data_IF_358118512497
#
_entry.id   IF_358118512497
#
_cell.length_a   1.000
_cell.length_b   1.000
_cell.length_c   1.000
_cell.angle_alpha   90.00
_cell.angle_beta   90.00
_cell.angle_gamma   90.00
#
_symmetry.space_group_name_H-M   'P 1'
#
loop_
_entity.id
_entity.type
_entity.pdbx_description
1 polymer ?
#
# COMPACT_ATOMS: atom_id res chain seq x y z
N UNK A 1 -15.49 13.92 0.17
CA UNK A 1 -13.89 14.71 0.09
C UNK A 1 -13.30 13.30 1.03
N UNK A 2 -12.77 13.14 -0.35
CA UNK A 2 -11.48 12.51 -0.39
C UNK A 2 -10.55 12.87 0.60
N UNK A 3 -9.98 12.62 1.53
CA UNK A 3 -8.55 13.17 2.26
C UNK A 3 -7.23 12.62 1.85
N UNK A 4 -6.34 13.16 1.92
CA UNK A 4 -4.88 12.37 1.73
C UNK A 4 -4.56 11.73 3.00
N UNK A 5 -3.46 11.03 3.29
CA UNK A 5 -3.06 10.12 4.08
C UNK A 5 -2.52 11.28 4.76
N UNK A 6 -1.32 12.36 4.58
CA UNK A 6 -0.94 12.97 5.21
C UNK A 6 -1.62 14.04 5.84
N UNK A 7 -2.60 14.40 5.55
CA UNK A 7 -3.55 15.27 5.81
C UNK A 7 -4.47 14.90 7.50
N UNK A 8 -4.30 13.58 7.95
CA UNK A 8 -4.95 13.00 8.99
C UNK A 8 -3.93 13.11 10.00
N UNK A 9 -4.72 12.89 11.13
CA UNK A 9 -3.78 12.86 12.64
C UNK A 9 -4.64 12.11 13.62
N UNK A 10 -3.87 11.56 14.79
CA UNK A 10 -5.06 10.67 15.47
C UNK A 10 -5.19 11.80 16.40
N UNK A 11 -6.41 11.01 17.29
CA UNK A 11 -6.84 11.67 18.32
C UNK A 11 -6.11 12.48 19.62
N UNK A 12 -6.25 13.72 19.83
CA UNK A 12 -5.31 14.43 20.59
C UNK A 12 -5.01 13.38 22.00
N UNK A 13 -5.70 12.16 22.84
CA UNK A 13 -6.05 11.95 24.24
C UNK A 13 -4.69 11.07 23.33
N UNK A 14 -4.39 10.30 22.55
CA UNK A 14 -3.34 9.08 22.07
C UNK A 14 -2.89 9.68 21.09
N UNK A 15 -2.02 10.83 20.65
CA UNK A 15 -1.50 11.29 19.89
C UNK A 15 0.29 11.24 20.80
N UNK A 16 0.98 10.45 20.16
CA UNK A 16 2.06 10.19 20.42
C UNK A 16 3.16 10.89 19.82
N UNK A 17 3.82 12.45 20.72
CA UNK A 17 4.60 13.56 20.35
C UNK A 17 6.04 13.14 20.91
N UNK A 18 7.08 13.88 20.81
CA UNK A 18 8.18 13.93 20.80
C UNK A 18 8.33 14.11 22.75
N UNK A 19 7.68 14.84 22.67
CA UNK A 19 7.28 15.26 24.67
C UNK A 19 7.04 14.38 25.07
N UNK A 20 5.62 13.81 24.56
CA UNK A 20 4.74 12.48 24.83
C UNK A 20 5.84 11.08 25.39
N UNK A 21 6.87 10.65 24.45
CA UNK A 21 7.45 8.82 24.42
C UNK A 21 8.20 8.84 25.44
N UNK A 22 8.64 10.11 26.09
CA UNK A 22 9.46 9.77 27.57
C UNK A 22 9.04 9.32 28.38
N UNK A 23 7.85 9.66 28.56
CA UNK A 23 6.90 9.44 29.78
C UNK A 23 6.05 8.39 29.22
N UNK A 24 5.79 7.93 27.68
CA UNK A 24 5.12 6.53 27.79
C UNK A 24 5.93 5.48 27.32
N UNK A 25 7.44 5.49 27.06
CA UNK A 25 7.90 4.73 27.41
C UNK A 25 8.13 4.32 28.65
N UNK A 26 8.09 5.23 29.68
CA UNK A 26 8.53 4.85 31.42
C UNK A 26 7.52 3.69 31.81
N UNK A 27 6.51 3.55 30.90
CA UNK A 27 4.97 3.42 31.38
C UNK A 27 4.82 2.29 30.41
N UNK A 28 5.45 1.91 29.74
CA UNK A 28 5.20 0.35 29.20
C UNK A 28 5.49 -0.48 29.83
N UNK A 29 4.81 -1.60 30.01
CA UNK A 29 4.81 -3.26 30.77
C UNK A 29 5.53 -3.48 29.98
N UNK A 30 6.46 -3.45 29.10
CA UNK A 30 7.15 -4.56 28.15
C UNK A 30 8.24 -3.38 28.09
N UNK A 31 9.84 -3.72 27.71
CA UNK A 31 11.04 -3.69 27.21
C UNK A 31 11.20 -2.88 25.53
N UNK A 32 10.77 -2.02 25.23
CA UNK A 32 10.91 -1.08 23.77
C UNK A 32 12.19 -1.77 22.87
N UNK A 33 13.17 -2.27 23.80
CA UNK A 33 14.79 -1.87 23.63
C UNK A 33 15.21 -3.17 23.49
N UNK A 34 14.31 -4.38 23.99
CA UNK A 34 15.04 -5.68 23.69
C UNK A 34 14.21 -6.28 22.72
N UNK A 35 15.31 -6.39 21.77
CA UNK A 35 14.50 -6.90 20.06
C UNK A 35 15.46 -8.39 19.87
N UNK A 36 14.53 -9.07 18.82
CA UNK A 36 15.01 -10.05 18.53
C UNK A 36 15.00 -10.30 16.89
N UNK A 37 15.83 -10.94 16.07
CA UNK A 37 15.71 -11.30 14.50
C UNK A 37 14.78 -11.74 14.39
N UNK A 38 13.97 -11.46 13.54
CA UNK A 38 13.09 -12.59 12.71
C UNK A 38 13.13 -12.77 11.54
N UNK A 39 13.25 -13.82 10.90
CA UNK A 39 13.27 -14.26 9.35
C UNK A 39 12.23 -14.34 8.60
N UNK A 40 11.94 -13.33 7.68
CA UNK A 40 10.71 -13.27 6.86
C UNK A 40 10.33 -15.17 6.39
N UNK A 41 8.85 -15.27 6.57
CA UNK A 41 8.55 -16.41 5.49
C UNK A 41 8.40 -16.40 3.95
N UNK A 42 8.83 -15.19 3.83
CA UNK A 42 8.89 -14.78 2.29
C UNK A 42 9.72 -14.48 1.57
N UNK A 43 11.42 -13.91 1.90
CA UNK A 43 11.80 -13.54 1.59
C UNK A 43 13.10 -13.94 2.64
N UNK A 44 14.59 -14.51 2.19
CA UNK A 44 16.35 -14.83 2.80
C UNK A 44 16.23 -13.22 4.04
N UNK A 45 15.64 -12.47 3.75
CA UNK A 45 15.50 -10.93 4.87
C UNK A 45 15.03 -10.72 6.29
N UNK A 46 15.52 -10.76 7.35
CA UNK A 46 15.74 -10.49 8.39
C UNK A 46 15.02 -9.05 8.92
N UNK A 47 13.95 -8.84 10.15
CA UNK A 47 13.76 -7.47 10.36
C UNK A 47 13.72 -7.79 11.94
N UNK A 48 13.86 -6.64 12.80
CA UNK A 48 13.95 -6.38 14.23
C UNK A 48 11.98 -6.68 14.88
N UNK A 49 12.11 -6.96 15.47
CA UNK A 49 10.96 -7.38 16.26
C UNK A 49 11.07 -7.60 17.77
N UNK A 50 9.92 -6.81 19.06
CA UNK A 50 10.26 -7.47 20.38
C UNK A 50 10.77 -8.94 20.73
N UNK A 51 11.35 -9.03 21.49
CA UNK A 51 12.11 -10.10 21.96
C UNK A 51 10.71 -11.47 22.36
N UNK A 52 10.97 -12.50 22.45
CA UNK A 52 9.86 -13.77 22.73
C UNK A 52 9.28 -13.16 23.88
N UNK A 53 9.97 -12.72 24.87
CA UNK A 53 9.50 -12.48 26.54
C UNK A 53 9.25 -11.04 26.23
N UNK A 54 9.66 -10.15 26.00
CA UNK A 54 8.88 -8.97 25.72
C UNK A 54 7.85 -9.06 25.00
N UNK A 55 7.46 -9.49 24.08
CA UNK A 55 5.71 -10.12 22.90
C UNK A 55 5.43 -10.61 24.50
N UNK A 56 5.58 -11.86 25.43
CA UNK A 56 4.72 -12.33 25.38
C UNK A 56 4.27 -12.07 26.96
N UNK A 57 4.78 -10.88 27.54
CA UNK A 57 4.79 -9.57 29.30
C UNK A 57 3.77 -8.58 28.22
N UNK A 58 3.91 -8.38 27.34
CA UNK A 58 3.15 -7.22 26.48
C UNK A 58 1.44 -8.14 26.06
N UNK A 59 1.47 -9.08 25.41
CA UNK A 59 0.15 -9.64 25.37
C UNK A 59 -0.68 -10.20 26.35
N UNK A 60 0.35 -10.63 27.60
CA UNK A 60 -0.43 -10.93 29.28
C UNK A 60 -1.34 -9.32 29.70
N UNK A 61 -0.32 -8.53 29.11
CA UNK A 61 -0.80 -6.92 30.08
C UNK A 61 -2.10 -6.62 29.55
N UNK A 62 -1.97 -6.98 27.98
CA UNK A 62 -3.16 -6.73 27.24
C UNK A 62 -4.54 -7.29 27.43
N UNK A 63 -3.99 -9.44 27.82
CA UNK A 63 -5.13 -10.04 28.58
C UNK A 63 -5.73 -9.38 29.92
N UNK A 64 -4.81 -8.64 30.77
CA UNK A 64 -5.29 -8.82 31.97
C UNK A 64 -5.90 -7.25 32.22
N UNK A 65 -5.85 -6.03 30.82
CA UNK A 65 -6.33 -4.77 30.95
C UNK A 65 -8.15 -5.26 31.18
N UNK A 66 -9.02 -5.03 32.22
CA UNK A 66 -10.37 -5.26 32.21
C UNK A 66 -11.01 -4.43 31.83
N UNK A 67 -10.33 -3.33 31.02
CA UNK A 67 -11.38 -2.08 29.80
C UNK A 67 -11.04 -2.71 28.60
N UNK A 68 -9.98 -3.72 28.39
CA UNK A 68 -9.77 -4.54 27.15
C UNK A 68 -10.12 -5.27 26.30
N UNK A 69 -10.38 -5.90 25.24
CA UNK A 69 -10.76 -6.98 24.49
C UNK A 69 -9.50 -7.33 23.49
N UNK A 70 -8.65 -7.59 24.22
CA UNK A 70 -7.39 -8.49 23.09
C UNK A 70 -7.43 -9.24 22.72
N UNK A 71 -8.23 -10.55 23.30
CA UNK A 71 -8.33 -11.82 22.05
C UNK A 71 -9.38 -11.52 21.25
N UNK A 72 -10.48 -10.52 21.27
CA UNK A 72 -10.71 -10.20 19.89
C UNK A 72 -10.07 -9.80 18.63
N UNK A 73 -9.47 -8.72 19.19
CA UNK A 73 -8.38 -8.11 18.37
C UNK A 73 -7.48 -9.17 17.98
N UNK A 74 -6.90 -9.82 18.69
CA UNK A 74 -5.79 -11.05 18.12
C UNK A 74 -6.56 -12.08 16.94
N UNK A 75 -7.87 -12.40 17.44
CA UNK A 75 -8.41 -12.99 16.60
C UNK A 75 -9.19 -12.25 15.33
N UNK A 76 -9.49 -11.58 15.26
CA UNK A 76 -8.79 -10.34 13.65
C UNK A 76 -7.84 -10.86 13.07
N UNK A 77 -6.94 -10.23 14.20
CA UNK A 77 -5.63 -10.26 13.38
C UNK A 77 -4.69 -11.88 12.55
N UNK A 78 -5.32 -12.17 13.40
CA UNK A 78 -4.89 -14.14 13.09
C UNK A 78 -5.81 -14.34 11.73
N UNK A 79 -6.79 -14.07 11.42
CA UNK A 79 -7.84 -14.62 10.41
C UNK A 79 -7.67 -13.57 9.56
N UNK A 80 -7.27 -12.46 9.64
CA UNK A 80 -7.07 -11.26 8.34
C UNK A 80 -5.18 -11.95 7.74
N UNK A 81 -4.69 -12.11 8.48
CA UNK A 81 -3.49 -11.90 8.34
C UNK A 81 -3.41 -13.59 7.97
N UNK A 82 -3.84 -14.68 8.12
CA UNK A 82 -3.90 -16.13 7.26
C UNK A 82 -3.96 -16.25 5.67
N UNK A 83 -2.84 -16.41 5.10
CA UNK A 83 -2.60 -16.44 3.70
C UNK A 83 -3.79 -17.41 3.26
N UNK A 84 -4.35 -18.51 3.95
CA UNK A 84 -5.28 -19.65 3.45
C UNK A 84 -6.68 -19.40 2.86
N UNK A 85 -7.55 -18.31 4.21
CA UNK A 85 -8.77 -18.05 4.56
C UNK A 85 -9.20 -16.82 4.51
N UNK A 86 -9.11 -16.14 3.49
CA UNK A 86 -9.46 -14.40 3.44
C UNK A 86 -10.73 -14.18 3.46
N UNK A 87 -11.52 -13.56 4.84
CA UNK A 87 -12.63 -13.80 5.28
C UNK A 87 -13.27 -11.77 5.13
N UNK A 88 -13.92 -11.63 4.48
CA UNK A 88 -14.38 -10.25 4.05
C UNK A 88 -14.82 -9.70 5.48
N UNK A 89 -15.97 -10.21 6.44
CA UNK A 89 -16.78 -10.03 7.28
C UNK A 89 -15.20 -9.26 8.82
N UNK A 90 -14.32 -10.47 8.78
CA UNK A 90 -12.97 -10.12 9.42
C UNK A 90 -12.72 -8.93 8.68
N UNK A 91 -11.85 -8.68 7.84
CA UNK A 91 -11.35 -7.48 7.17
C UNK A 91 -12.00 -6.21 7.37
N UNK A 92 -13.63 -6.37 7.01
CA UNK A 92 -14.53 -4.76 7.22
C UNK A 92 -14.39 -4.98 8.51
N UNK A 93 -14.76 -5.74 9.71
CA UNK A 93 -14.95 -5.47 11.14
C UNK A 93 -13.36 -4.95 11.55
N UNK A 94 -12.33 -5.29 11.11
CA UNK A 94 -10.91 -4.66 11.77
C UNK A 94 -10.85 -3.60 11.55
N UNK A 95 -11.20 -3.04 10.06
CA UNK A 95 -10.83 -1.95 9.19
C UNK A 95 -11.47 -0.99 10.12
N UNK A 96 -12.91 -1.01 9.98
CA UNK A 96 -13.84 -0.47 11.45
C UNK A 96 -13.55 0.20 12.42
N UNK A 97 -12.72 -0.91 13.25
CA UNK A 97 -12.06 -1.27 14.79
C UNK A 97 -11.31 -0.06 14.46
N UNK A 98 -10.15 -0.54 13.53
CA UNK A 98 -8.93 1.18 13.47
C UNK A 98 -9.39 1.89 13.32
N UNK A 99 -10.17 2.53 12.09
CA UNK A 99 -11.02 3.44 11.61
C UNK A 99 -11.49 4.15 12.86
N UNK A 100 -12.42 3.70 13.53
CA UNK A 100 -13.15 3.85 14.47
C UNK A 100 -12.52 4.27 16.38
N UNK A 101 -11.38 3.77 16.02
CA UNK A 101 -10.25 4.08 17.65
C UNK A 101 -9.25 4.86 16.93
N UNK A 102 -9.06 5.23 15.79
CA UNK A 102 -7.86 6.13 15.30
C UNK A 102 -8.63 7.59 14.63
N UNK A 103 -9.98 7.88 14.41
CA UNK A 103 -10.69 8.83 14.01
C UNK A 103 -10.27 8.86 12.51
N UNK A 104 -9.59 7.67 11.91
CA UNK A 104 -9.68 7.51 10.12
C UNK A 104 -10.91 7.89 9.70
N UNK A 105 -10.57 9.26 8.47
CA UNK A 105 -11.90 9.59 7.99
C UNK A 105 -12.10 8.71 6.74
N UNK A 106 -11.40 7.34 5.84
CA UNK A 106 -11.27 6.93 5.44
C UNK A 106 -12.42 5.99 5.17
N UNK A 107 -12.99 5.88 4.10
CA UNK A 107 -14.30 4.11 3.83
C UNK A 107 -13.55 2.94 4.24
N UNK A 108 -14.16 2.28 5.26
CA UNK A 108 -13.65 0.67 5.08
C UNK A 108 -14.34 -0.20 3.61
N UNK A 109 -13.32 -1.02 3.40
CA UNK A 109 -13.54 -1.86 2.06
C UNK A 109 -14.64 -2.46 1.54
N UNK A 110 -15.24 -2.09 0.36
CA UNK A 110 -16.18 -2.66 0.10
C UNK A 110 -18.15 -2.31 0.55
N UNK A 111 -17.12 -1.14 1.49
CA UNK A 111 -18.32 -0.31 2.12
C UNK A 111 -18.78 -0.68 3.59
N UNK A 112 -18.27 -1.78 3.99
CA UNK A 112 -18.18 -1.93 5.20
C UNK A 112 -19.46 -2.25 5.78
N UNK A 113 -20.28 -2.68 4.72
CA UNK A 113 -21.47 -3.35 5.04
C UNK A 113 -21.85 -5.05 5.74
N UNK A 114 -20.65 -5.71 5.82
CA UNK A 114 -20.39 -7.12 6.82
C UNK A 114 -20.14 -6.93 8.35
N UNK A 115 -19.21 -5.51 8.53
CA UNK A 115 -18.39 -5.44 9.26
C UNK A 115 -19.53 -5.23 10.85
N UNK A 116 -19.07 -5.75 12.11
CA UNK A 116 -19.01 -5.94 12.84
C UNK A 116 -19.04 -4.24 13.49
N UNK A 117 -19.53 -4.04 14.56
CA UNK A 117 -19.68 -2.34 15.21
C UNK A 117 -18.44 -2.71 16.39
N UNK A 118 -17.76 -1.95 16.26
CA UNK A 118 -16.31 -1.90 17.27
C UNK A 118 -17.01 -1.66 18.91
N UNK A 119 -16.52 -2.38 19.71
CA UNK A 119 -17.17 -2.44 21.63
C UNK A 119 -16.16 -1.34 21.59
N UNK A 120 -16.77 -0.56 23.01
CA UNK A 120 -15.53 0.54 23.30
C UNK A 120 -14.40 -0.16 24.29
N UNK A 121 -14.43 -1.38 24.51
CA UNK A 121 -12.88 -2.10 24.80
C UNK A 121 -12.26 -2.65 23.62
N UNK A 122 -12.99 -3.09 22.65
CA UNK A 122 -12.20 -2.94 21.23
C UNK A 122 -11.70 -1.90 21.01
N UNK A 123 -12.10 -0.97 21.56
CA UNK A 123 -11.59 0.67 20.64
C UNK A 123 -10.17 0.57 21.90
N UNK A 124 -10.65 0.45 23.08
CA UNK A 124 -9.11 0.65 23.91
C UNK A 124 -8.14 0.14 23.72
N UNK A 125 -8.09 -1.18 23.35
CA UNK A 125 -7.13 -2.09 23.42
C UNK A 125 -6.80 -1.95 22.43
N UNK A 126 -7.00 -1.54 21.01
CA UNK A 126 -6.31 -1.05 19.71
C UNK A 126 -5.66 0.28 19.92
N UNK A 127 -6.16 1.28 20.33
CA UNK A 127 -5.55 2.37 21.48
C UNK A 127 -4.27 2.26 21.88
N UNK A 128 -4.00 1.38 22.50
CA UNK A 128 -3.30 1.08 23.33
C UNK A 128 -1.89 0.36 22.69
N UNK A 129 -2.64 -0.69 21.38
CA UNK A 129 -1.62 -1.41 20.20
C UNK A 129 -0.84 0.26 19.56
N UNK A 130 -1.36 0.90 19.32
CA UNK A 130 -1.25 2.25 18.77
C UNK A 130 -0.01 2.68 19.33
N UNK A 131 -0.55 3.24 20.45
CA UNK A 131 0.62 3.85 21.23
C UNK A 131 2.29 3.22 21.88
N UNK A 132 1.75 1.79 21.38
CA UNK A 132 3.06 0.66 21.84
C UNK A 132 3.61 0.88 20.86
N UNK A 133 2.98 0.82 19.61
CA UNK A 133 3.15 1.16 18.04
C UNK A 133 4.36 2.42 17.57
N UNK A 134 3.74 3.51 18.20
CA UNK A 134 4.50 4.45 18.01
C UNK A 134 5.85 4.68 19.04
N UNK A 135 5.77 3.66 20.55
CA UNK A 135 7.02 4.25 21.28
C UNK A 135 8.16 3.08 20.48
N UNK A 136 7.61 1.60 20.16
CA UNK A 136 8.32 1.03 19.74
C UNK A 136 9.24 1.67 18.13
N UNK A 137 8.64 2.24 17.33
CA UNK A 137 8.91 3.01 16.22
C UNK A 137 9.55 3.96 16.53
N UNK A 138 9.17 4.87 17.59
CA UNK A 138 10.34 5.76 17.94
C UNK A 138 11.64 5.24 18.38
N UNK A 139 11.69 4.72 19.14
CA UNK A 139 13.01 3.81 19.42
C UNK A 139 14.00 3.33 17.91
N UNK A 140 13.21 2.68 17.07
CA UNK A 140 14.08 1.91 16.37
C UNK A 140 14.22 2.76 15.04
N UNK A 141 13.27 3.93 14.98
CA UNK A 141 13.32 4.86 13.52
C UNK A 141 14.04 6.36 14.30
N UNK A 142 13.39 6.64 15.16
CA UNK A 142 13.93 7.95 15.74
C UNK A 142 12.97 8.90 16.21
N UNK A 143 13.01 9.85 17.38
CA UNK A 143 12.08 10.46 18.04
C UNK A 143 11.06 11.80 17.32
N UNK A 144 12.33 12.40 16.00
CA UNK A 144 11.60 13.78 15.48
C UNK A 144 11.04 12.96 14.05
N UNK A 145 9.65 13.95 13.81
CA UNK A 145 8.55 13.72 12.81
C UNK A 145 9.65 13.86 11.56
N UNK A 146 10.46 14.68 10.81
CA UNK A 146 11.85 14.62 9.82
C UNK A 146 12.36 13.70 9.90
N UNK A 147 12.65 12.52 10.77
CA UNK A 147 13.80 11.67 10.41
C UNK A 147 13.21 10.68 10.68
N UNK A 148 12.07 10.21 11.45
CA UNK A 148 11.22 9.18 12.17
C UNK A 148 10.30 8.47 10.79
N UNK A 149 10.83 8.12 9.60
CA UNK A 149 10.84 7.74 8.36
C UNK A 149 11.05 6.24 7.96
N UNK A 150 9.98 5.78 8.05
CA UNK A 150 10.25 4.25 7.52
C UNK A 150 9.60 3.25 6.30
N UNK A 151 10.89 3.32 5.45
CA UNK A 151 10.42 2.66 3.81
C UNK A 151 9.74 1.16 4.24
N UNK A 152 8.83 1.64 3.69
CA UNK A 152 7.59 0.58 3.16
C UNK A 152 7.38 -0.23 1.86
N UNK A 153 6.80 -0.60 1.51
CA UNK A 153 6.88 -1.87 0.16
C UNK A 153 5.26 -2.50 0.62
N UNK A 154 4.65 -2.44 -1.15
CA UNK A 154 3.80 -3.07 -0.78
C UNK A 154 2.93 -3.84 -2.31
N UNK A 155 2.73 -4.78 -2.28
CA UNK A 155 1.78 -5.51 -4.05
C UNK A 155 0.94 -4.75 -3.68
N UNK A 156 0.55 -3.93 -5.52
CA UNK A 156 -1.00 -3.28 -5.34
C UNK A 156 -1.98 -3.92 -6.11
N UNK A 157 -3.27 -3.82 -5.98
CA UNK A 157 -3.91 -4.58 -6.67
C UNK A 157 -4.04 -3.78 -8.42
N UNK A 158 -4.22 -4.90 -9.12
CA UNK A 158 -4.33 -4.76 -10.65
C UNK A 158 -5.32 -3.28 -11.15
N UNK A 159 -6.54 -2.80 -10.16
CA UNK A 159 -6.97 -1.52 -10.50
C UNK A 159 -6.11 -0.72 -9.93
N UNK A 160 -5.36 -0.92 -9.20
CA UNK A 160 -4.25 0.22 -8.74
C UNK A 160 -3.60 0.36 -9.38
N UNK A 161 -2.91 -0.59 -10.00
CA UNK A 161 -1.80 -0.70 -11.07
C UNK A 161 -2.40 0.31 -12.24
N UNK A 162 -3.07 -0.13 -12.62
CA UNK A 162 -3.99 0.48 -13.89
C UNK A 162 -4.41 2.41 -13.63
N UNK A 163 -4.48 2.30 -12.82
CA UNK A 163 -4.58 3.83 -12.48
C UNK A 163 -3.73 4.40 -12.41
N UNK A 164 -2.04 3.85 -11.60
CA UNK A 164 -0.86 4.51 -11.87
C UNK A 164 -0.30 5.04 -13.15
N UNK A 165 -0.52 3.79 -13.55
CA UNK A 165 -0.32 3.75 -15.60
C UNK A 165 -0.31 4.52 -16.29
N UNK A 166 -1.81 5.15 -16.08
CA UNK A 166 -2.64 5.49 -16.69
C UNK A 166 -2.36 7.27 -16.16
N UNK A 167 -2.12 7.71 -14.92
CA UNK A 167 -1.49 9.18 -14.45
C UNK A 167 0.09 8.61 -15.09
N UNK A 168 0.73 8.05 -15.21
CA UNK A 168 2.46 7.89 -15.43
C UNK A 168 1.96 7.92 -17.32
N UNK A 169 1.57 7.38 -17.86
CA UNK A 169 1.51 7.62 -19.18
C UNK A 169 0.49 9.20 -19.82
N UNK A 170 0.02 9.73 -18.85
CA UNK A 170 -0.58 11.13 -19.20
C UNK A 170 0.94 12.00 -18.86
N UNK A 171 1.19 11.86 -17.81
CA UNK A 171 2.17 12.88 -17.16
C UNK A 171 3.25 12.09 -16.78
N UNK A 172 4.52 11.26 -17.58
CA UNK A 172 5.62 10.79 -16.84
C UNK A 172 6.60 11.10 -16.10
N UNK A 173 6.16 13.28 -15.83
CA UNK A 173 6.99 13.89 -15.33
C UNK A 173 6.30 14.52 -13.60
N UNK A 174 5.58 14.24 -13.63
CA UNK A 174 4.82 14.27 -12.12
C UNK A 174 5.78 13.84 -11.35
N UNK A 175 5.83 14.80 -9.93
CA UNK A 175 6.37 14.85 -8.82
C UNK A 175 5.74 13.49 -7.70
N UNK A 176 4.54 12.95 -8.08
CA UNK A 176 3.66 12.32 -7.59
C UNK A 176 2.84 11.60 -8.26
N UNK A 177 2.24 10.21 -7.82
CA UNK A 177 0.45 9.58 -8.66
C UNK A 177 0.48 8.81 -7.36
N UNK A 178 -0.82 9.05 -7.19
CA UNK A 178 -2.24 8.59 -6.41
C UNK A 178 -2.94 7.48 -6.87
N UNK A 179 -3.18 6.81 -5.69
CA UNK A 179 -4.26 5.72 -5.53
C UNK A 179 -5.06 5.55 -3.96
N UNK A 180 -6.11 5.24 -4.24
CA UNK A 180 -7.14 5.33 -3.02
C UNK A 180 -6.72 3.63 -3.00
N UNK A 181 -6.92 3.77 -1.34
CA UNK A 181 -6.86 2.45 -0.08
C UNK A 181 -7.91 2.50 1.08
N UNK A 182 -8.42 1.72 1.34
CA UNK A 182 -9.72 1.64 2.57
C UNK A 182 -8.63 2.20 3.69
N UNK A 183 -9.92 1.73 4.55
CA UNK A 183 -9.32 2.54 6.42
C UNK A 183 -7.78 2.47 6.85
N UNK A 184 -7.49 0.72 6.40
CA UNK A 184 -5.81 0.56 6.34
C UNK A 184 -4.97 -0.11 5.44
N UNK A 185 -4.40 0.27 5.35
CA UNK A 185 -3.32 -0.75 4.42
C UNK A 185 -2.09 -1.27 4.62
N UNK A 186 -1.91 -2.63 4.47
CA UNK A 186 -1.38 -3.72 4.61
C UNK A 186 0.07 -3.14 3.62
N UNK A 187 1.50 -2.67 4.58
CA UNK A 187 2.43 -2.95 3.64
C UNK A 187 3.43 -3.32 4.32
N UNK A 188 4.85 -3.82 3.97
CA UNK A 188 6.26 -4.68 4.74
C UNK A 188 6.70 -3.49 4.44
N UNK A 189 7.73 -3.64 5.63
CA UNK A 189 9.55 -2.95 5.50
C UNK A 189 10.24 -3.93 4.87
N UNK A 190 10.49 -4.98 4.48
CA UNK A 190 10.41 -5.86 3.55
C UNK A 190 10.16 -5.79 1.75
N UNK A 191 11.22 -5.34 0.59
CA UNK A 191 10.80 -5.45 -0.66
C UNK A 191 10.31 -6.65 -1.27
N UNK A 192 11.03 -7.30 -0.36
CA UNK A 192 10.46 -9.01 -1.59
C UNK A 192 9.80 -9.81 -0.81
N UNK A 193 8.97 -9.34 0.13
CA UNK A 193 7.72 -9.35 0.49
C UNK A 193 6.15 -8.63 -0.83
N UNK A 194 6.59 -7.48 -0.78
CA UNK A 194 5.91 -7.09 -1.89
C UNK A 194 6.09 -7.28 -2.45
N UNK A 195 6.92 -8.23 -3.46
CA UNK A 195 6.69 -8.73 -4.58
C UNK A 195 6.22 -9.83 -4.81
N UNK A 196 6.46 -10.90 -3.43
CA UNK A 196 5.61 -11.78 -3.40
C UNK A 196 4.38 -11.78 -3.98
N UNK A 197 3.55 -10.41 -3.20
CA UNK A 197 2.08 -10.16 -3.01
C UNK A 197 1.86 -9.78 -4.38
N UNK A 198 2.52 -9.26 -5.34
CA UNK A 198 2.36 -8.70 -6.64
C UNK A 198 2.28 -9.74 -7.76
N UNK A 199 1.91 -9.05 -8.98
CA UNK A 199 2.12 -9.12 -10.49
C UNK A 199 3.23 -8.79 -10.64
N UNK A 200 4.50 -8.45 -10.40
CA UNK A 200 5.26 -7.92 -10.75
C UNK A 200 5.70 -6.48 -10.42
N UNK A 201 4.65 -5.35 -9.82
CA UNK A 201 4.44 -4.16 -9.64
C UNK A 201 4.42 -4.11 -8.03
N UNK A 202 5.19 -3.32 -7.55
CA UNK A 202 5.07 -2.63 -6.13
C UNK A 202 5.53 -1.48 -6.12
N UNK A 203 4.89 -0.77 -4.52
CA UNK A 203 5.01 0.77 -4.43
C UNK A 203 6.12 0.75 -3.09
N UNK A 204 6.66 1.39 -3.30
CA UNK A 204 7.86 1.72 -2.24
C UNK A 204 8.23 3.08 -2.00
N UNK A 205 7.99 3.76 -0.61
CA UNK A 205 7.88 4.83 -0.28
C UNK A 205 8.73 4.90 1.28
N UNK A 206 9.19 6.06 1.72
CA UNK A 206 8.84 6.75 3.12
C UNK A 206 8.02 7.18 3.99
N UNK A 207 7.43 6.51 4.53
CA UNK A 207 6.13 7.17 5.53
C UNK A 207 6.86 6.95 6.63
N UNK A 208 6.11 8.46 7.41
CA UNK A 208 6.12 9.28 8.64
C UNK A 208 5.76 7.93 10.03
N UNK A 209 6.59 8.19 10.66
CA UNK A 209 6.03 6.79 12.02
C UNK A 209 4.22 6.93 12.10
N UNK A 210 4.14 8.54 12.25
CA UNK A 210 2.56 8.44 13.02
C UNK A 210 1.10 8.17 12.11
N UNK A 211 1.73 7.68 10.71
CA UNK A 211 1.39 7.26 9.78
C UNK A 211 0.78 5.83 10.26
N UNK A 212 1.82 5.12 11.04
CA UNK A 212 1.76 3.85 11.04
C UNK A 212 0.71 3.31 12.08
N UNK A 213 -0.74 3.09 11.91
CA UNK A 213 -1.36 2.29 12.73
C UNK A 213 -0.70 1.16 13.81
N UNK A 214 -0.42 0.30 13.08
CA UNK A 214 0.38 -1.16 14.02
C UNK A 214 1.08 -1.67 13.09
N UNK A 215 2.25 -2.06 13.87
CA UNK A 215 3.33 -2.95 13.49
C UNK A 215 3.90 -4.12 13.87
N UNK A 216 2.09 -5.05 13.48
CA UNK A 216 1.23 -6.00 13.89
C UNK A 216 2.80 -7.63 14.13
N UNK A 217 3.86 -7.50 13.00
CA UNK A 217 4.76 -8.52 13.71
C UNK A 217 5.45 -8.29 14.29
N UNK A 218 5.93 -7.10 14.97
CA UNK A 218 7.03 -6.47 15.70
C UNK A 218 6.55 -6.27 16.84
N UNK A 219 5.64 -6.12 17.41
CA UNK A 219 4.69 -6.19 18.68
C UNK A 219 4.22 -7.51 19.14
N UNK A 220 3.68 -8.43 18.36
CA UNK A 220 2.48 -9.92 18.87
C UNK A 220 3.08 -10.79 18.10
N UNK A 221 2.55 -11.72 18.89
CA UNK A 221 2.94 -13.21 17.28
C UNK A 221 1.53 -13.47 16.58
N UNK A 222 2.46 -13.12 15.12
CA UNK A 222 1.12 -13.41 13.93
C UNK A 222 1.32 -14.54 12.90
N UNK A 223 0.09 -15.37 12.27
CA UNK A 223 0.89 -16.65 11.95
C UNK A 223 1.66 -16.27 10.59
N UNK A 224 1.63 -15.36 10.13
CA UNK A 224 2.93 -15.05 9.14
C UNK A 224 3.91 -13.83 8.88
N UNK A 225 4.74 -14.18 9.25
CA UNK A 225 6.31 -13.02 9.58
C UNK A 225 6.50 -12.35 8.14
N UNK A 226 5.98 -11.34 8.14
CA UNK A 226 5.78 -10.71 6.50
C UNK A 226 7.04 -9.02 6.75
N UNK A 227 7.51 -8.75 8.45
CA UNK A 227 7.58 -7.42 8.87
C UNK A 227 6.76 -6.56 7.96
N UNK A 228 5.08 -7.34 8.52
CA UNK A 228 3.65 -6.48 8.42
C UNK A 228 3.91 -4.93 9.42
N UNK A 229 3.24 -3.86 8.20
CA UNK A 229 3.08 -2.55 9.35
C UNK A 229 1.63 -1.84 8.14
N UNK A 230 0.69 -1.77 9.51
CA UNK A 230 -0.48 -1.20 9.27
C UNK A 230 -0.67 -0.01 9.01
N UNK A 231 -0.36 1.10 7.99
CA UNK A 231 -0.46 2.30 7.41
C UNK A 231 -2.29 2.37 7.87
N UNK A 232 -2.40 4.12 8.19
CA UNK A 232 -3.49 4.45 7.36
C UNK A 232 -3.82 4.56 6.55
N UNK A 233 -4.90 4.39 5.72
CA UNK A 233 -5.27 4.42 4.33
C UNK A 233 -5.86 5.67 3.88
N UNK A 234 -6.29 5.62 2.73
CA UNK A 234 -6.84 6.85 2.19
C UNK A 234 -6.15 7.10 0.72
N UNK A 235 -5.95 8.12 0.05
CA UNK A 235 -5.16 8.64 -1.47
C UNK A 235 -3.53 8.23 -0.51
N UNK A 236 -2.85 7.18 -1.23
CA UNK A 236 -1.53 7.39 -1.11
C UNK A 236 -0.93 7.80 -2.43
N UNK A 237 -0.22 8.77 -1.41
CA UNK A 237 0.71 9.66 -3.13
C UNK A 237 2.11 8.67 -3.19
N UNK A 238 2.85 8.65 -4.35
CA UNK A 238 3.97 7.37 -4.41
C UNK A 238 4.63 8.42 -5.04
N UNK A 239 6.37 8.71 -4.64
CA UNK A 239 7.06 9.94 -5.93
C UNK A 239 7.22 8.55 -7.03
N UNK A 240 7.70 8.89 -8.36
CA UNK A 240 8.31 8.58 -9.64
C UNK A 240 9.35 7.19 -9.05
N UNK A 241 9.94 7.62 -8.41
CA UNK A 241 11.11 6.70 -8.06
C UNK A 241 10.26 5.39 -7.33
N UNK A 242 8.78 5.63 -6.87
CA UNK A 242 8.49 4.63 -5.66
C UNK A 242 7.59 3.38 -6.61
N UNK A 243 7.09 3.79 -7.61
CA UNK A 243 6.81 2.56 -8.43
C UNK A 243 7.64 1.90 -9.14
N UNK A 244 7.97 0.41 -8.88
CA UNK A 244 8.92 -0.58 -9.17
C UNK A 244 8.24 -1.35 -10.03
N UNK A 245 8.49 -1.67 -10.99
CA UNK A 245 7.86 -2.95 -12.03
C UNK A 245 9.12 -4.18 -12.47
N UNK A 246 9.03 -4.93 -11.75
CA UNK A 246 9.77 -6.67 -12.29
C UNK A 246 8.97 -7.37 -13.59
N UNK A 247 9.12 -6.70 -14.78
CA UNK A 247 8.97 -6.66 -15.90
C UNK A 247 9.04 -8.20 -16.41
N UNK A 248 7.95 -9.07 -16.77
CA UNK A 248 6.74 -10.25 -17.27
C UNK A 248 7.98 -10.79 -18.24
N UNK A 249 8.16 -9.86 -19.46
CA UNK A 249 8.67 -10.51 -20.12
C UNK A 249 10.48 -9.95 -20.37
N UNK A 250 11.03 -8.75 -20.11
CA UNK A 250 12.19 -8.61 -20.02
C UNK A 250 12.71 -9.43 -18.80
N UNK A 251 12.27 -9.40 -17.74
CA UNK A 251 12.95 -9.98 -16.89
C UNK A 251 13.50 -9.07 -15.68
N UNK A 252 13.55 -7.46 -15.84
CA UNK A 252 14.50 -6.54 -15.50
C UNK A 252 13.46 -5.86 -14.75
N UNK A 253 13.88 -5.67 -13.89
CA UNK A 253 13.72 -4.73 -12.55
C UNK A 253 14.18 -3.64 -12.32
N UNK A 254 12.82 -2.34 -12.81
CA UNK A 254 13.22 -1.19 -13.04
C UNK A 254 12.10 -0.32 -12.57
N UNK A 255 12.48 1.48 -11.87
CA UNK A 255 11.24 2.46 -12.17
C UNK A 255 9.90 2.39 -13.19
N UNK A 256 9.04 2.21 -12.81
CA UNK A 256 7.64 2.20 -13.76
C UNK A 256 7.75 3.66 -14.69
N UNK A 257 8.04 4.73 -14.41
CA UNK A 257 8.66 5.82 -14.77
C UNK A 257 9.46 5.74 -16.03
N UNK A 258 10.50 4.94 -16.01
CA UNK A 258 11.41 4.94 -16.89
C UNK A 258 10.98 3.86 -18.55
N UNK A 259 10.02 2.85 -17.87
CA UNK A 259 9.17 2.07 -18.74
C UNK A 259 8.30 3.35 -19.70
N UNK A 260 7.56 4.10 -18.90
CA UNK A 260 7.09 4.72 -19.51
C UNK A 260 7.05 5.83 -20.72
N UNK A 261 8.63 6.32 -20.36
CA UNK A 261 9.29 7.95 -20.63
C UNK A 261 9.83 6.84 -21.61
N UNK A 262 10.14 5.96 -21.98
CA UNK A 262 10.79 5.13 -23.43
C UNK A 262 9.76 4.52 -24.09
N UNK A 263 8.69 5.00 -23.96
CA UNK A 263 7.23 5.10 -24.84
C UNK A 263 7.66 6.42 -26.19
N UNK A 264 8.37 6.99 -25.84
CA UNK A 264 8.56 8.55 -26.54
C UNK A 264 9.99 8.73 -27.30
N UNK A 265 10.49 6.81 -27.26
CA UNK A 265 11.52 6.56 -27.98
C UNK A 265 12.00 5.57 -28.02
N UNK A 266 10.07 4.83 -28.64
CA UNK A 266 10.10 3.26 -28.99
C UNK A 266 10.46 2.63 -29.38
N UNK A 267 11.43 3.08 -30.89
CA UNK A 267 12.33 2.70 -31.44
C UNK A 267 13.53 1.98 -30.96
N UNK A 268 14.06 2.92 -29.86
CA UNK A 268 15.16 2.19 -28.90
C UNK A 268 14.74 0.99 -27.81
N UNK A 269 13.18 0.68 -27.86
CA UNK A 269 12.79 -0.82 -26.93
C UNK A 269 13.54 -2.00 -28.05
N UNK A 270 13.55 -2.81 -27.05
CA UNK A 270 13.74 -4.29 -27.37
C UNK A 270 11.97 -4.76 -26.89
N UNK A 271 11.53 -6.26 -28.15
CA UNK A 271 10.63 -6.94 -28.01
C UNK A 271 10.08 -7.23 -26.81
N UNK A 272 10.77 -7.19 -25.92
CA UNK A 272 10.42 -7.86 -24.38
C UNK A 272 9.79 -6.69 -23.31
N UNK A 273 10.44 -5.63 -24.12
CA UNK A 273 10.06 -4.13 -23.42
C UNK A 273 8.63 -3.66 -24.19
N UNK A 274 8.19 -3.74 -25.22
CA UNK A 274 7.18 -4.11 -25.74
C UNK A 274 6.19 -4.52 -25.10
N UNK A 275 6.45 -5.72 -25.01
CA UNK A 275 5.48 -6.90 -24.42
C UNK A 275 5.01 -6.70 -22.85
N UNK A 276 6.12 -6.09 -22.63
CA UNK A 276 5.69 -5.51 -20.76
C UNK A 276 5.06 -4.37 -20.62
N UNK A 277 4.91 -3.37 -21.81
CA UNK A 277 3.93 -2.40 -22.17
C UNK A 277 2.45 -2.75 -22.78
N UNK A 278 2.53 -3.75 -23.41
CA UNK A 278 1.47 -4.15 -24.14
C UNK A 278 0.19 -4.94 -22.47
N UNK A 279 0.96 -5.74 -21.62
CA UNK A 279 0.52 -6.43 -20.37
C UNK A 279 -0.01 -5.29 -19.86
N UNK A 280 0.69 -4.01 -19.50
CA UNK A 280 0.08 -2.74 -18.67
C UNK A 280 -1.32 -1.65 -19.47
N UNK A 281 -0.90 -2.27 -20.91
CA UNK A 281 -2.34 -1.19 -21.49
C UNK A 281 -3.33 -2.46 -21.30
N UNK A 282 -2.66 -3.35 -21.35
CA UNK A 282 -4.18 -4.69 -21.04
C UNK A 282 -4.58 -5.01 -19.81
N UNK A 283 -3.74 -4.09 -18.95
CA UNK A 283 -4.51 -4.07 -17.20
C UNK A 283 -5.38 -2.36 -17.33
N UNK A 284 -4.65 -1.52 -17.80
CA UNK A 284 -5.75 -0.54 -18.16
C UNK A 284 -6.94 -1.14 -18.32
N UNK A 285 -6.99 -1.32 -20.03
CA UNK A 285 -7.78 -1.58 -20.29
C UNK A 285 -9.42 -2.31 -19.86
N UNK A 286 -8.62 -3.97 -18.66
CA UNK A 286 -9.63 -4.44 -18.27
C UNK A 286 -10.04 -3.63 -17.06
N UNK A 287 -9.82 -2.64 -16.52
CA UNK A 287 -9.90 -2.26 -15.13
C UNK A 287 -10.76 -1.12 -15.86
N UNK A 288 -10.63 -0.36 -16.78
CA UNK A 288 -11.65 0.54 -17.46
C UNK A 288 -10.46 2.25 -16.86
N UNK A 289 -9.32 1.72 -16.97
CA UNK A 289 -8.33 3.21 -16.41
C UNK A 289 -7.95 3.80 -17.92
N UNK A 290 -8.89 4.65 -18.54
CA UNK A 290 -8.12 5.54 -19.97
C UNK A 290 -7.40 6.99 -19.35
N UNK A 291 -5.87 6.91 -20.51
CA UNK A 291 -5.32 8.38 -20.16
C UNK A 291 -6.90 9.47 -20.40
N UNK A 292 -6.47 10.24 -19.50
CA UNK A 292 -7.03 11.67 -19.33
C UNK A 292 -6.91 12.81 -20.34
N UNK A 293 -5.31 12.62 -20.76
CA UNK A 293 -4.42 13.82 -21.29
C UNK A 293 -4.75 13.56 -22.66
N UNK A 294 -4.79 14.79 -23.94
CA UNK A 294 -4.15 14.12 -25.41
C UNK A 294 -2.70 14.17 -25.32
N UNK A 295 -1.63 14.46 -24.62
CA UNK A 295 0.04 13.97 -24.41
C UNK A 295 0.00 12.48 -24.15
N UNK A 296 -0.84 11.88 -23.03
CA UNK A 296 -0.82 10.21 -23.09
C UNK A 296 -1.66 10.03 -23.67
N UNK A 297 -2.54 10.15 -24.51
CA UNK A 297 -3.10 9.75 -26.08
C UNK A 297 -2.26 9.40 -26.68
N UNK A 298 -1.63 10.48 -27.28
CA UNK A 298 -0.82 10.99 -28.48
C UNK A 298 0.39 9.72 -28.01
N UNK A 299 1.01 9.46 -26.60
CA UNK A 299 2.05 8.91 -26.52
C UNK A 299 1.43 7.00 -26.71
N UNK A 300 0.40 6.67 -26.49
CA UNK A 300 -0.23 5.70 -26.51
C UNK A 300 0.09 5.03 -27.61
N UNK A 301 -0.46 6.25 -28.65
CA UNK A 301 -0.82 5.80 -30.52
C UNK A 301 0.70 5.60 -30.81
N UNK A 302 1.43 6.44 -31.15
CA UNK A 302 2.83 6.58 -31.30
C UNK A 302 3.69 5.19 -31.22
N UNK A 303 3.38 4.83 -29.55
CA UNK A 303 3.97 3.62 -29.36
C UNK A 303 3.23 2.09 -30.20
N UNK A 304 1.86 2.44 -30.00
CA UNK A 304 1.54 1.26 -30.80
C UNK A 304 1.50 1.68 -32.55
N UNK A 305 1.88 2.53 -33.29
CA UNK A 305 2.14 2.49 -34.36
C UNK A 305 4.01 1.28 -34.86
N UNK A 306 4.89 1.96 -33.89
CA UNK A 306 5.86 1.12 -33.43
C UNK A 306 5.65 0.07 -33.46
N UNK A 307 5.19 -0.80 -32.34
CA UNK A 307 4.93 -1.90 -32.26
C UNK A 307 3.89 -2.78 -33.63
N UNK A 308 3.27 -2.27 -34.09
CA UNK A 308 2.58 -2.77 -35.64
C UNK A 308 3.89 -1.87 -36.33
N UNK A 309 4.28 -1.02 -36.95
CA UNK A 309 5.96 -1.66 -37.84
C UNK A 309 6.85 -2.65 -37.52
N UNK A 310 6.82 -2.74 -36.63
CA UNK A 310 7.80 -4.07 -36.12
C UNK A 310 7.00 -5.29 -36.15
N UNK A 311 6.02 -5.69 -36.47
CA UNK A 311 5.36 -6.60 -36.46
C UNK A 311 5.66 -7.68 -35.29
N UNK A 312 5.95 -7.16 -33.75
CA UNK A 312 6.28 -7.66 -32.65
C UNK A 312 4.77 -8.76 -32.22
N UNK A 313 3.44 -8.90 -32.61
CA UNK A 313 2.75 -9.96 -32.54
C UNK A 313 1.99 -10.10 -33.89
N UNK A 314 1.39 -11.48 -33.67
CA UNK A 314 0.54 -11.77 -34.76
C UNK A 314 -0.65 -10.99 -35.18
N UNK A 315 -1.25 -10.24 -36.62
CA UNK A 315 -1.75 -9.47 -36.83
C UNK A 315 -3.69 -9.53 -35.75
N UNK A 316 -3.45 -10.90 -35.08
CA UNK A 316 -4.97 -10.97 -34.47
C UNK A 316 -4.29 -9.74 -33.07
N UNK A 317 -3.36 -10.28 -32.17
CA UNK A 317 -2.64 -9.43 -31.38
C UNK A 317 -2.92 -8.08 -31.46
N UNK A 318 -2.08 -7.75 -32.63
CA UNK A 318 -2.20 -6.48 -33.11
C UNK A 318 -3.82 -5.45 -33.05
N UNK A 319 -4.32 -6.11 -33.87
CA UNK A 319 -5.86 -5.73 -33.99
C UNK A 319 -6.19 -5.50 -32.67
N UNK A 320 -6.21 -6.49 -31.46
CA UNK A 320 -6.87 -6.47 -30.06
C UNK A 320 -6.21 -5.19 -29.53
N UNK A 321 -4.93 -4.76 -29.43
CA UNK A 321 -4.30 -3.80 -28.78
C UNK A 321 -4.52 -2.59 -29.11
N UNK A 322 -4.98 -2.51 -30.61
CA UNK A 322 -5.13 -1.27 -31.31
C UNK A 322 -6.86 -0.80 -30.65
N UNK A 323 -7.55 -1.98 -30.83
CA UNK A 323 -9.13 -1.52 -30.32
C UNK A 323 -8.85 -1.82 -28.51
N UNK A 324 -7.79 -1.35 -27.94
CA UNK A 324 -7.72 -1.15 -26.36
C UNK A 324 -7.59 -0.19 -26.58
N UNK A 325 -6.21 0.46 -27.60
CA UNK A 325 -5.12 1.60 -27.60
C UNK A 325 -6.44 3.06 -27.69
N UNK A 326 -7.68 2.18 -28.36
CA UNK A 326 -8.61 3.56 -29.33
C UNK A 326 -9.42 3.32 -28.05
N UNK A 327 -9.97 2.39 -27.45
CA UNK A 327 -11.14 2.53 -26.01
C UNK A 327 -10.08 3.40 -25.24
N UNK A 328 -8.86 3.47 -24.59
CA UNK A 328 -8.23 3.98 -23.75
C UNK A 328 -7.95 5.53 -23.80
N UNK A 329 -8.31 6.00 -25.37
CA UNK A 329 -8.22 7.19 -25.63
C UNK A 329 -9.53 7.56 -25.72
N UNK A 330 -10.71 7.00 -26.48
CA UNK A 330 -11.92 7.16 -26.73
C UNK A 330 -12.60 8.07 -25.58
N UNK A 331 -12.54 7.12 -24.19
CA UNK A 331 -13.26 7.20 -23.06
C UNK A 331 -12.38 8.45 -22.09
N UNK A 332 -11.19 8.13 -22.23
CA UNK A 332 -10.13 9.45 -21.65
C UNK A 332 -11.11 10.98 -22.04
N UNK A 333 -11.62 11.17 -23.26
CA UNK A 333 -12.03 12.55 -23.80
C UNK A 333 -13.39 12.65 -23.71
N UNK A 334 -14.03 11.46 -23.28
CA UNK A 334 -15.54 11.87 -22.75
C UNK A 334 -15.39 12.14 -21.37
N UNK A 335 -14.59 12.13 -20.61
CA UNK A 335 -14.41 12.32 -18.99
C UNK A 335 -13.83 13.62 -19.12
N UNK A 336 -13.06 14.23 -19.91
CA UNK A 336 -12.43 15.46 -19.96
C UNK A 336 -14.02 16.75 -19.91
N UNK A 337 -14.75 15.93 -21.31
CA UNK A 337 -15.62 17.19 -21.63
C UNK A 337 -17.48 17.21 -20.54
N UNK A 338 -17.10 15.72 -19.58
CA UNK A 338 -18.17 15.75 -18.43
C UNK A 338 -17.83 17.20 -17.29
N UNK A 339 -16.65 16.72 -17.05
CA UNK A 339 -15.60 18.13 -16.37
C UNK A 339 -15.61 19.51 -16.64
N UNK A 340 -15.46 19.87 -17.88
CA UNK A 340 -15.46 21.02 -18.27
C UNK A 340 -17.42 21.58 -18.57
N UNK A 341 -17.93 20.46 -18.63
CA UNK A 341 -19.79 20.99 -18.38
C UNK A 341 -20.25 21.58 -16.87
N UNK A 342 -19.43 21.16 -15.87
CA UNK A 342 -19.88 21.73 -14.60
C UNK A 342 -19.08 23.00 -14.35
#
# INVERSE_FOLDING_TARGET
>A
MDMSMDEWSPPDEIKVDENRLSSLEVNLTFDPHDDEAQVSDYTSKTYSRLSTDQRRRFEKDLQRDTRGDFDSIHEYLNSWKNPNEYNEKVAQSYEKLVKDALSIPTGVRNGGEQANYPTGSQKHTFERLYVATQCFLAIHYGTREEDAKIRVHRGIREISIAKLVAQMIDNPEADEYYFYTSAVSNHSGLQGVGFYHSNGIIVSFDVPRDQVAFAADRLVNTPAHEDELQLVGGILRVGPKGVIHEGTHSGITRRMRTIIQSMSSSESLDNSVHKDIADLIEMMFKHDEPVTTSDGADRLIDWFYEVRSREIYSAAKTQSLKDQVDYLKEAGQENEREHRSI
#
